data_IF_078222726283
#
_entry.id   IF_078222726283
#
_cell.length_a   1.000
_cell.length_b   1.000
_cell.length_c   1.000
_cell.angle_alpha   90.00
_cell.angle_beta   90.00
_cell.angle_gamma   90.00
#
_symmetry.space_group_name_H-M   'P 1'
#
loop_
_entity.id
_entity.type
_entity.pdbx_description
1 polymer ?
#
# COMPACT_ATOMS: atom_id res chain seq x y z
N UNK A 1 2.05 12.42 0.63
CA UNK A 1 1.88 12.35 1.80
C UNK A 1 0.18 12.10 1.65
N UNK A 2 -0.84 11.04 1.69
CA UNK A 2 -2.33 11.36 1.99
C UNK A 2 -2.65 12.21 3.11
N UNK A 3 -1.75 12.79 4.07
CA UNK A 3 -2.02 13.81 4.92
C UNK A 3 -1.85 15.25 4.24
N UNK A 4 -0.85 15.37 3.46
CA UNK A 4 -1.41 16.75 2.31
C UNK A 4 -2.18 16.61 1.50
N UNK A 5 -2.83 15.58 1.69
CA UNK A 5 -4.19 15.52 0.14
C UNK A 5 -5.42 15.82 0.82
N UNK A 6 -5.28 15.75 2.57
CA UNK A 6 -6.27 15.38 3.30
C UNK A 6 -7.21 14.42 3.42
N UNK A 7 -6.30 13.39 2.86
CA UNK A 7 -6.94 12.00 2.60
C UNK A 7 -6.67 11.12 3.94
N UNK A 8 -8.17 11.15 4.42
CA UNK A 8 -8.15 11.01 5.93
C UNK A 8 -9.31 9.55 6.43
N UNK A 9 -9.76 9.01 4.77
CA UNK A 9 -10.18 7.90 5.09
C UNK A 9 -9.27 6.80 4.22
N UNK A 10 -8.27 5.59 4.43
CA UNK A 10 -7.49 5.02 3.90
C UNK A 10 -8.18 3.50 3.77
N UNK A 11 -8.03 3.33 2.64
CA UNK A 11 -8.35 1.53 2.41
C UNK A 11 -6.62 0.87 2.11
N UNK A 12 -5.80 0.46 2.53
CA UNK A 12 -4.98 -0.42 2.56
C UNK A 12 -4.73 -2.07 2.59
N UNK A 13 -4.87 -2.53 1.19
CA UNK A 13 -5.06 -3.93 1.05
C UNK A 13 -3.32 -4.42 0.85
N UNK A 14 -3.44 -5.95 1.72
CA UNK A 14 -2.16 -6.29 1.30
C UNK A 14 -2.30 -7.98 0.93
N UNK A 15 -1.40 -8.44 0.22
CA UNK A 15 -1.26 -9.76 -0.09
C UNK A 15 -1.03 -10.89 1.45
N UNK A 16 -0.93 -10.22 2.39
CA UNK A 16 -0.12 -10.92 3.62
C UNK A 16 -0.81 -10.59 4.37
N UNK A 17 -2.18 -12.16 4.85
CA UNK A 17 -2.85 -12.46 5.92
C UNK A 17 -2.53 -11.99 6.84
N UNK A 18 -1.02 -12.66 6.97
CA UNK A 18 -0.15 -12.31 8.55
C UNK A 18 -0.34 -10.83 8.93
N UNK A 19 0.19 -10.09 8.15
CA UNK A 19 0.42 -8.20 8.32
C UNK A 19 -0.64 -7.90 8.82
N UNK A 20 -1.84 -7.99 7.24
CA UNK A 20 -3.36 -7.65 7.84
C UNK A 20 -3.76 -7.74 9.15
N UNK A 21 -3.64 -8.97 9.99
CA UNK A 21 -3.83 -9.48 11.25
C UNK A 21 -2.71 -8.70 12.15
N UNK A 22 -1.89 -8.86 12.03
CA UNK A 22 -0.70 -8.32 13.01
C UNK A 22 -1.18 -6.71 13.35
N UNK A 23 -1.63 -5.93 12.04
CA UNK A 23 -2.01 -4.56 12.19
C UNK A 23 -3.57 -4.25 12.67
N UNK A 24 -3.98 -5.11 12.80
CA UNK A 24 -5.34 -5.19 13.07
C UNK A 24 -5.16 -5.40 14.30
N UNK A 25 -4.35 -6.44 14.91
CA UNK A 25 -4.88 -6.70 16.09
C UNK A 25 -3.65 -5.81 17.24
N UNK A 26 -2.66 -5.01 16.62
CA UNK A 26 -1.81 -3.96 16.84
C UNK A 26 -0.57 -5.22 17.72
N UNK A 27 -0.26 -6.51 17.14
CA UNK A 27 0.57 -7.62 17.31
C UNK A 27 1.60 -7.31 16.61
N UNK A 28 2.47 -5.74 16.53
CA UNK A 28 3.75 -5.50 15.73
C UNK A 28 4.80 -5.28 16.41
N UNK A 29 5.76 -5.47 16.09
CA UNK A 29 7.39 -5.14 16.66
C UNK A 29 7.20 -4.06 17.25
N UNK A 30 7.69 -3.90 18.44
CA UNK A 30 8.19 -2.40 19.24
C UNK A 30 8.58 -1.29 18.58
N UNK A 31 8.95 -1.72 17.68
CA UNK A 31 10.18 -0.38 16.79
C UNK A 31 9.25 0.04 15.32
N UNK A 32 7.97 -0.87 15.40
CA UNK A 32 7.08 -0.62 13.99
C UNK A 32 5.32 -0.02 14.95
N UNK A 33 5.33 -0.34 16.16
CA UNK A 33 3.74 0.36 17.34
C UNK A 33 4.04 1.58 17.13
N UNK A 34 5.36 2.28 16.96
CA UNK A 34 4.97 3.41 17.32
C UNK A 34 4.91 4.44 16.01
N UNK A 35 5.66 3.57 14.51
CA UNK A 35 5.60 4.76 13.49
C UNK A 35 4.01 4.04 12.57
N UNK A 36 3.38 3.12 13.28
CA UNK A 36 1.66 2.28 12.82
C UNK A 36 0.75 3.79 13.74
N UNK A 37 1.21 4.01 15.18
CA UNK A 37 0.33 4.47 15.93
C UNK A 37 0.55 6.21 15.77
N UNK A 38 1.51 6.69 14.89
CA UNK A 38 1.42 8.00 14.73
C UNK A 38 1.21 8.19 13.26
N UNK A 39 1.10 6.91 12.29
CA UNK A 39 0.11 7.03 11.34
C UNK A 39 -1.45 6.90 11.66
N UNK A 40 -2.15 6.46 12.29
CA UNK A 40 -3.28 6.25 12.73
C UNK A 40 -3.78 7.24 13.26
N UNK A 41 -3.43 7.73 14.02
CA UNK A 41 -3.79 9.41 14.46
C UNK A 41 -4.12 9.98 13.65
N UNK A 42 -3.26 10.24 12.58
CA UNK A 42 -3.32 11.00 11.53
C UNK A 42 -4.54 10.95 10.48
N UNK A 43 -5.41 9.66 10.80
CA UNK A 43 -6.46 8.81 9.87
C UNK A 43 -8.25 9.32 10.73
N UNK A 44 -9.20 9.71 10.08
CA UNK A 44 -10.42 9.59 10.57
C UNK A 44 -10.89 7.69 10.24
N UNK A 45 -10.34 7.10 9.51
CA UNK A 45 -10.76 5.99 9.14
C UNK A 45 -9.59 4.97 8.49
N UNK A 46 -9.28 4.17 8.64
CA UNK A 46 -8.31 3.29 8.00
C UNK A 46 -8.98 1.66 8.06
N UNK A 47 -9.48 0.83 6.92
CA UNK A 47 -9.95 -0.05 6.67
C UNK A 47 -8.51 -0.81 6.04
N UNK A 48 -7.87 -2.25 6.97
CA UNK A 48 -7.38 -3.13 6.13
C UNK A 48 -8.07 -4.32 5.48
N UNK A 49 -7.41 -4.67 4.67
CA UNK A 49 -8.11 -5.80 3.91
C UNK A 49 -6.95 -6.94 3.33
N UNK A 50 -7.71 -7.97 3.37
CA UNK A 50 -6.15 -8.91 2.59
C UNK A 50 -6.93 -9.15 0.97
N UNK A 51 -5.76 -9.41 0.15
CA UNK A 51 -6.04 -8.96 -1.51
C UNK A 51 -5.05 -10.33 -1.88
N UNK A 52 -5.62 -10.75 -2.69
CA UNK A 52 -4.61 -11.92 -3.58
C UNK A 52 -3.38 -11.58 -3.96
N UNK A 53 -2.30 -12.79 -4.58
CA UNK A 53 -1.06 -12.02 -4.49
C UNK A 53 -1.56 -11.36 -6.20
N UNK A 54 -1.71 -12.15 -6.84
CA UNK A 54 -2.13 -12.48 -8.61
C UNK A 54 -2.66 -10.44 -8.59
N UNK A 55 -3.32 -10.46 -7.78
CA UNK A 55 -3.83 -8.42 -7.87
C UNK A 55 -3.50 -7.94 -7.29
N UNK A 56 -2.62 -8.18 -6.15
CA UNK A 56 -1.28 -7.10 -5.85
C UNK A 56 0.04 -7.01 -6.69
N UNK A 57 -0.23 -7.57 -7.78
CA UNK A 57 0.87 -7.61 -8.77
C UNK A 57 1.81 -5.83 -8.68
N UNK A 58 1.34 -4.79 -8.67
CA UNK A 58 1.53 -3.54 -8.80
C UNK A 58 2.06 -3.07 -7.59
N UNK A 59 1.79 -3.58 -6.68
CA UNK A 59 2.60 -3.33 -5.10
C UNK A 59 4.08 -4.05 -5.27
N UNK A 60 3.72 -5.37 -5.55
CA UNK A 60 5.04 -6.40 -5.78
C UNK A 60 6.07 -5.48 -7.27
N UNK A 61 5.56 -5.13 -7.87
CA UNK A 61 6.85 -4.71 -9.24
C UNK A 61 7.64 -3.17 -8.24
N UNK A 62 6.53 -2.75 -7.57
CA UNK A 62 6.96 -1.10 -6.92
C UNK A 62 7.85 -1.42 -5.82
N UNK A 63 8.21 -2.70 -4.98
CA UNK A 63 8.95 -3.05 -3.95
C UNK A 63 10.30 -3.63 -4.76
N UNK A 64 9.67 -4.53 -5.60
CA UNK A 64 11.34 -4.52 -6.69
C UNK A 64 12.31 -3.83 -7.08
N UNK A 65 11.42 -2.70 -7.31
CA UNK A 65 11.90 -1.43 -7.98
C UNK A 65 12.37 -0.92 -6.90
N UNK A 66 11.64 -0.42 -5.71
CA UNK A 66 12.21 0.12 -4.71
C UNK A 66 13.67 -0.86 -3.88
N UNK A 67 13.75 -1.50 -4.21
CA UNK A 67 14.87 -2.85 -4.08
C UNK A 67 16.23 -2.66 -4.90
N UNK A 68 16.02 -2.31 -6.06
CA UNK A 68 16.98 -2.38 -6.80
C UNK A 68 17.43 -0.97 -7.44
N UNK A 69 16.93 0.13 -6.39
CA UNK A 69 17.13 1.50 -6.85
C UNK A 69 17.96 1.78 -5.24
N UNK A 70 18.82 1.75 -5.45
CA UNK A 70 20.28 2.30 -3.94
C UNK A 70 19.85 3.63 -3.19
N UNK A 71 19.00 4.71 -3.74
CA UNK A 71 18.68 5.53 -3.66
C UNK A 71 17.09 5.61 -2.76
N UNK A 72 17.32 6.06 -1.51
CA UNK A 72 15.44 6.33 -0.74
C UNK A 72 14.73 7.39 -1.90
N UNK A 73 14.39 6.96 -2.96
CA UNK A 73 14.37 8.08 -4.04
C UNK A 73 12.47 7.63 -4.18
N UNK A 74 11.51 8.87 -3.45
CA UNK A 74 10.07 9.31 -3.59
C UNK A 74 9.53 9.23 -4.77
N UNK A 75 8.88 8.43 -6.19
CA UNK A 75 8.64 8.43 -7.33
C UNK A 75 7.18 9.18 -6.81
N UNK A 76 7.05 10.26 -7.35
CA UNK A 76 5.55 10.74 -7.85
C UNK A 76 4.97 10.55 -9.02
N UNK A 77 4.15 9.42 -9.24
CA UNK A 77 3.78 9.48 -10.56
C UNK A 77 2.10 9.93 -10.90
N UNK A 78 1.78 10.43 -11.91
CA UNK A 78 0.70 11.12 -12.23
C UNK A 78 0.49 10.33 -13.23
N UNK A 79 -0.36 9.20 -13.03
CA UNK A 79 -0.02 7.93 -13.69
C UNK A 79 0.32 7.02 -13.51
N UNK A 80 0.35 6.02 -14.88
CA UNK A 80 1.08 5.04 -14.93
C UNK A 80 2.46 4.85 -14.77
N UNK A 81 2.98 4.13 -14.04
CA UNK A 81 4.81 4.20 -13.86
C UNK A 81 5.09 3.70 -15.10
N UNK A 82 5.88 4.01 -15.60
CA UNK A 82 6.97 3.57 -16.55
C UNK A 82 7.71 1.96 -16.58
N UNK A 83 7.62 1.82 -14.96
CA UNK A 83 8.33 0.71 -14.59
C UNK A 83 7.13 -0.22 -14.63
N UNK A 84 5.85 -0.25 -14.58
CA UNK A 84 4.91 -0.49 -13.94
C UNK A 84 4.65 -1.51 -15.39
N UNK A 85 5.30 -2.56 -15.60
CA UNK A 85 4.76 -3.45 -17.48
C UNK A 85 3.02 -3.87 -17.62
N UNK A 86 3.12 -4.85 -16.31
CA UNK A 86 2.21 -6.08 -15.94
C UNK A 86 1.00 -4.46 -15.39
N UNK A 87 -0.57 -4.43 -16.42
CA UNK A 87 -1.52 -3.51 -16.27
C UNK A 87 -2.23 -4.14 -15.47
N UNK A 88 -2.92 -5.31 -15.97
CA UNK A 88 -4.09 -5.97 -15.66
C UNK A 88 -4.08 -7.28 -15.96
N UNK A 89 -4.84 -8.50 -14.78
CA UNK A 89 -5.14 -9.75 -15.53
C UNK A 89 -6.26 -9.78 -16.25
N UNK A 90 -6.77 -9.89 -17.53
CA UNK A 90 -7.54 -9.63 -18.05
C UNK A 90 -9.05 -9.82 -17.64
N UNK A 91 -8.93 -10.96 -16.66
CA UNK A 91 -10.37 -11.30 -15.50
C UNK A 91 -10.48 -10.73 -14.42
N UNK A 92 -10.28 -9.55 -14.25
CA UNK A 92 -10.34 -8.82 -12.74
C UNK A 92 -10.26 -7.07 -12.94
N UNK A 93 -11.66 -6.81 -13.40
CA UNK A 93 -11.54 -4.90 -13.57
C UNK A 93 -11.46 -4.74 -12.52
N UNK A 94 -10.63 -3.79 -12.11
CA UNK A 94 -10.29 -2.82 -10.87
C UNK A 94 -11.52 -1.43 -10.93
N UNK A 95 -12.10 -1.08 -10.02
CA UNK A 95 -12.48 0.09 -10.17
C UNK A 95 -11.69 1.84 -10.10
N UNK A 96 -12.05 2.03 -11.47
CA UNK A 96 -11.46 3.50 -12.01
C UNK A 96 -12.62 4.00 -10.58
N UNK A 97 -11.98 5.23 -9.79
CA UNK A 97 -12.70 6.05 -9.29
C UNK A 97 -12.41 7.31 -10.49
N UNK A 98 -13.48 7.63 -11.53
CA UNK A 98 -13.53 8.94 -12.55
C UNK A 98 -13.43 9.66 -11.09
#
# INVERSE_FOLDING_TARGET
MAVNKQWNHIWIESDSVAAVKAFESMKLPWWMKRRWASCRQKLLSCLLTSTWREVNFAADQAAKKATSESDELMHFCNGKPPWLYKWEDCHWRYFRIN
#
